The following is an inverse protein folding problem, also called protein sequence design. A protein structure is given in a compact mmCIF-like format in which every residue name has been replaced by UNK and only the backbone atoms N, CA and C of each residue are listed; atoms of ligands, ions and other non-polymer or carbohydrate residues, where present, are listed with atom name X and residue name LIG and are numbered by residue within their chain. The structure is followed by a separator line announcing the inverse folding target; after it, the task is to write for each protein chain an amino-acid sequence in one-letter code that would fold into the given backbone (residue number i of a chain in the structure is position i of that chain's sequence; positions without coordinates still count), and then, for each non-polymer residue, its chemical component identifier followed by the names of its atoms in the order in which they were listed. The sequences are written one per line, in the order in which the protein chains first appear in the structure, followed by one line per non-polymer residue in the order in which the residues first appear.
data_IF_832335816463
#
_entry.id   IF_832335816463
#
_cell.length_a   1.000
_cell.length_b   1.000
_cell.length_c   1.000
_cell.angle_alpha   90.00
_cell.angle_beta   90.00
_cell.angle_gamma   90.00
#
_symmetry.space_group_name_H-M   'P 1'
#
loop_
_entity.id
_entity.type
_entity.pdbx_description
1 polymer ?
#
# COMPACT_ATOMS: atom_id res chain seq x y z
N UNK A 1 -38.69 -45.19 30.58
CA UNK A 1 -37.60 -44.88 29.74
C UNK A 1 -37.57 -43.90 29.07
N UNK A 2 -36.60 -42.74 29.52
CA UNK A 2 -36.45 -41.24 28.68
C UNK A 2 -37.13 -41.16 27.95
N UNK A 3 -37.71 -39.81 28.09
CA UNK A 3 -37.33 -38.75 28.41
C UNK A 3 -37.51 -37.53 26.83
N UNK A 4 -37.97 -36.15 27.27
CA UNK A 4 -37.70 -35.34 26.03
C UNK A 4 -38.94 -34.04 26.36
N UNK A 5 -39.45 -33.21 26.47
CA UNK A 5 -39.80 -32.18 26.51
C UNK A 5 -38.59 -31.55 25.54
N UNK A 6 -39.30 -30.60 25.00
CA UNK A 6 -38.43 -29.55 23.57
C UNK A 6 -39.59 -28.63 23.21
N UNK A 7 -38.62 -27.48 23.63
CA UNK A 7 -39.37 -26.45 22.93
C UNK A 7 -39.80 -25.73 22.14
N UNK A 8 -40.87 -25.35 21.94
CA UNK A 8 -41.67 -24.65 20.94
C UNK A 8 -40.53 -23.71 19.49
N UNK A 9 -40.71 -23.46 18.64
CA UNK A 9 -40.62 -22.20 17.78
C UNK A 9 -42.02 -22.59 16.39
N UNK A 10 -42.28 -21.24 16.41
CA UNK A 10 -42.89 -21.00 15.21
C UNK A 10 -42.36 -20.33 13.96
N UNK A 11 -42.11 -20.95 12.97
CA UNK A 11 -41.42 -20.37 11.98
C UNK A 11 -42.41 -20.38 11.02
N UNK A 12 -43.49 -19.96 10.05
CA UNK A 12 -44.00 -19.55 8.46
C UNK A 12 -44.48 -18.41 8.55
N UNK A 13 -44.22 -17.64 7.84
CA UNK A 13 -44.98 -16.88 7.19
C UNK A 13 -44.22 -16.38 5.69
N UNK A 14 -44.43 -17.24 4.73
CA UNK A 14 -44.07 -16.42 3.29
C UNK A 14 -44.80 -15.18 2.87
N UNK A 15 -44.32 -14.16 2.60
CA UNK A 15 -45.63 -13.63 2.10
C UNK A 15 -44.64 -12.86 0.36
N UNK A 16 -45.38 -12.99 -0.47
CA UNK A 16 -45.13 -12.25 -1.87
C UNK A 16 -44.05 -11.60 -2.08
N UNK A 17 -43.44 -12.20 -2.97
CA UNK A 17 -42.26 -11.80 -4.52
C UNK A 17 -43.13 -11.17 -5.32
N UNK A 18 -43.95 -10.04 -5.76
CA UNK A 18 -44.24 -9.31 -7.08
C UNK A 18 -43.20 -8.66 -8.18
N UNK A 19 -43.05 -9.74 -8.83
CA UNK A 19 -42.53 -9.20 -10.02
C UNK A 19 -43.06 -7.94 -11.15
N UNK A 20 -42.36 -7.17 -11.14
CA UNK A 20 -42.73 -5.71 -11.51
C UNK A 20 -42.11 -5.47 -12.88
N UNK A 21 -41.89 -6.82 -14.45
CA UNK A 21 -41.67 -6.49 -15.52
C UNK A 21 -41.86 -5.21 -16.40
N UNK A 22 -40.85 -4.58 -16.44
CA UNK A 22 -41.00 -3.47 -17.60
C UNK A 22 -40.45 -2.41 -17.56
N UNK A 23 -39.20 -1.81 -18.18
CA UNK A 23 -38.87 -0.51 -18.03
C UNK A 23 -37.46 -0.69 -18.51
N UNK A 24 -36.83 0.05 -19.84
CA UNK A 24 -35.71 -0.18 -20.27
C UNK A 24 -35.12 0.76 -20.01
N UNK A 25 -33.80 1.14 -19.48
CA UNK A 25 -32.88 2.31 -19.14
C UNK A 25 -32.62 2.96 -20.06
N UNK A 26 -33.37 3.69 -20.92
CA UNK A 26 -32.67 5.01 -21.67
C UNK A 26 -31.54 5.55 -21.12
N UNK A 27 -30.18 5.37 -21.78
CA UNK A 27 -29.27 6.28 -21.37
C UNK A 27 -29.25 7.52 -21.51
N UNK A 28 -29.31 8.41 -21.11
CA UNK A 28 -29.21 9.97 -20.44
C UNK A 28 -27.48 9.77 -20.98
N UNK A 29 -27.10 10.41 -21.91
CA UNK A 29 -25.81 10.30 -22.74
C UNK A 29 -25.89 12.09 -22.11
N UNK A 30 -24.93 12.64 -21.11
CA UNK A 30 -24.48 13.89 -20.68
C UNK A 30 -23.44 14.44 -21.69
N UNK A 31 -24.02 15.01 -22.13
CA UNK A 31 -22.99 15.80 -23.37
C UNK A 31 -22.63 16.92 -22.42
N UNK A 32 -21.28 16.29 -21.70
CA UNK A 32 -20.11 17.61 -21.29
C UNK A 32 -19.97 18.83 -22.28
N UNK A 33 -20.01 20.05 -22.23
CA UNK A 33 -19.46 21.50 -23.39
C UNK A 33 -18.02 20.82 -23.23
N UNK A 34 -17.88 20.65 -24.10
CA UNK A 34 -16.24 20.99 -25.05
C UNK A 34 -15.55 22.53 -24.44
N UNK A 35 -15.46 22.53 -22.73
CA UNK A 35 -14.20 23.45 -22.73
C UNK A 35 -13.13 23.87 -23.74
N UNK A 36 -13.48 24.38 -24.34
CA UNK A 36 -11.93 25.12 -25.19
C UNK A 36 -10.92 25.39 -24.51
N UNK A 37 -10.20 24.54 -24.08
CA UNK A 37 -8.89 24.74 -23.43
C UNK A 37 -8.16 25.42 -24.66
N UNK A 38 -7.96 26.82 -24.45
CA UNK A 38 -6.88 27.27 -25.40
C UNK A 38 -5.62 27.50 -24.39
N UNK A 39 -5.09 26.67 -25.40
CA UNK A 39 -3.23 26.06 -25.19
C UNK A 39 -2.57 27.09 -25.64
N UNK A 40 -2.25 28.33 -24.36
CA UNK A 40 -1.08 28.67 -24.36
C UNK A 40 -0.14 27.97 -25.20
N UNK A 41 0.50 28.52 -26.31
CA UNK A 41 1.90 28.21 -26.09
C UNK A 41 2.40 28.99 -25.84
N UNK A 42 3.77 28.39 -25.09
CA UNK A 42 5.17 29.02 -24.54
C UNK A 42 6.08 28.42 -25.16
N UNK A 43 6.18 29.80 -26.31
CA UNK A 43 7.65 29.32 -26.49
C UNK A 43 8.56 29.78 -26.16
N UNK A 44 9.14 29.44 -25.05
CA UNK A 44 10.28 29.70 -24.31
C UNK A 44 11.83 28.81 -25.24
N UNK A 45 11.80 29.29 -26.55
CA UNK A 45 13.59 28.50 -26.85
C UNK A 45 14.26 28.95 -25.96
N UNK A 46 14.77 28.16 -24.78
CA UNK A 46 15.97 28.22 -24.31
C UNK A 46 17.07 27.48 -25.06
N UNK A 47 17.97 28.55 -25.65
CA UNK A 47 18.96 28.25 -26.14
C UNK A 47 19.86 27.61 -24.85
N UNK A 48 19.81 25.75 -24.94
CA UNK A 48 20.90 25.47 -24.72
C UNK A 48 22.35 25.67 -24.76
N UNK A 49 23.26 26.61 -24.65
CA UNK A 49 24.77 26.54 -24.90
C UNK A 49 25.66 25.04 -24.10
N UNK A 50 26.26 24.37 -25.14
CA UNK A 50 26.64 23.02 -24.64
C UNK A 50 27.55 23.46 -23.52
N UNK A 51 27.49 23.97 -22.49
CA UNK A 51 28.91 24.10 -21.69
C UNK A 51 29.18 22.98 -20.88
N UNK A 52 30.09 21.87 -21.57
CA UNK A 52 30.72 20.93 -21.37
C UNK A 52 31.01 20.71 -19.49
N UNK A 53 30.89 20.39 -18.89
CA UNK A 53 30.52 20.30 -17.34
C UNK A 53 32.03 19.51 -17.10
N UNK A 54 32.88 20.01 -16.53
CA UNK A 54 33.81 19.64 -16.14
C UNK A 54 34.35 17.85 -15.34
N UNK A 55 34.63 17.15 -15.77
CA UNK A 55 34.32 15.86 -15.45
C UNK A 55 34.76 15.08 -13.98
N UNK A 56 34.95 16.44 -13.11
CA UNK A 56 35.07 16.42 -11.79
C UNK A 56 34.01 16.67 -10.58
N UNK A 57 33.15 17.53 -10.89
CA UNK A 57 31.65 17.74 -10.20
C UNK A 57 30.28 16.57 -10.53
N UNK A 58 31.33 15.62 -9.62
CA UNK A 58 30.06 14.70 -9.47
C UNK A 58 29.62 14.39 -8.19
N UNK A 59 29.53 15.08 -7.87
CA UNK A 59 28.92 15.21 -5.81
C UNK A 59 27.94 14.20 -6.02
N UNK A 60 27.21 13.33 -5.78
CA UNK A 60 25.67 12.23 -5.77
C UNK A 60 25.38 13.35 -4.65
N UNK A 61 24.46 14.74 -4.53
CA UNK A 61 24.13 15.17 -3.53
C UNK A 61 22.58 14.11 -3.25
N UNK A 62 22.76 13.14 -1.80
CA UNK A 62 22.01 12.28 -1.86
C UNK A 62 20.49 12.92 -0.79
N UNK A 63 20.32 14.35 -1.34
CA UNK A 63 19.72 15.30 -0.51
C UNK A 63 18.47 15.83 -1.23
N UNK A 64 17.91 14.62 -1.98
CA UNK A 64 16.38 15.00 -2.79
C UNK A 64 15.11 15.25 -1.40
N UNK A 65 15.19 14.91 -0.31
CA UNK A 65 14.49 14.86 1.14
C UNK A 65 13.88 16.11 1.37
N UNK A 66 14.01 17.33 1.10
CA UNK A 66 13.81 18.56 1.47
C UNK A 66 12.84 19.14 0.50
N UNK A 67 11.48 18.35 0.29
CA UNK A 67 10.41 18.85 -0.09
C UNK A 67 9.38 18.82 1.18
N UNK A 68 9.47 19.96 1.68
CA UNK A 68 8.59 20.55 2.64
C UNK A 68 8.07 19.48 3.79
N UNK A 69 9.20 19.19 5.05
CA UNK A 69 8.21 18.59 5.90
C UNK A 69 7.80 19.28 7.03
N UNK A 70 6.65 19.31 6.94
CA UNK A 70 5.74 19.96 7.98
C UNK A 70 5.89 19.18 9.56
N UNK A 71 6.02 20.75 10.03
CA UNK A 71 6.35 19.96 11.47
C UNK A 71 5.51 18.95 12.43
N UNK A 72 4.89 18.54 11.61
CA UNK A 72 3.79 16.99 12.13
C UNK A 72 4.70 15.75 12.13
N UNK A 73 4.09 15.02 12.68
CA UNK A 73 4.57 13.46 13.31
C UNK A 73 5.65 11.96 12.63
N UNK A 74 6.68 12.71 11.91
CA UNK A 74 6.94 11.42 11.10
C UNK A 74 6.68 10.34 11.64
N UNK A 75 6.58 9.65 10.64
CA UNK A 75 6.19 7.59 10.99
C UNK A 75 7.48 7.29 10.39
N UNK A 76 8.31 6.42 11.29
CA UNK A 76 9.24 5.20 11.05
C UNK A 76 8.63 3.95 10.99
N UNK A 77 9.51 3.40 10.51
CA UNK A 77 9.27 1.93 10.28
C UNK A 77 11.16 1.62 10.68
N UNK A 78 11.02 0.39 11.52
CA UNK A 78 11.96 -0.64 11.62
C UNK A 78 11.93 -2.09 11.17
N UNK A 79 12.96 -2.69 10.70
CA UNK A 79 12.17 -4.54 10.92
C UNK A 79 13.72 -4.77 11.88
N UNK A 80 12.67 -5.88 12.78
CA UNK A 80 13.61 -6.78 13.56
C UNK A 80 14.35 -7.67 12.54
N UNK A 81 15.31 -7.79 13.45
CA UNK A 81 15.98 -9.05 13.01
C UNK A 81 16.75 -9.21 11.61
N UNK A 82 16.94 -7.91 10.73
CA UNK A 82 17.20 -7.85 9.81
C UNK A 82 17.13 -8.59 8.94
N UNK A 83 15.89 -9.11 8.25
CA UNK A 83 15.86 -10.25 7.19
C UNK A 83 16.32 -9.74 5.98
N UNK A 84 16.70 -11.15 5.69
CA UNK A 84 16.52 -11.33 4.30
C UNK A 84 16.12 -12.05 3.34
N UNK A 85 15.44 -11.79 2.28
CA UNK A 85 14.57 -12.44 1.64
C UNK A 85 14.82 -13.37 0.27
N UNK A 86 14.16 -14.63 0.49
CA UNK A 86 14.56 -15.26 -0.82
C UNK A 86 13.36 -15.55 -1.63
N UNK A 87 12.98 -16.37 -2.93
CA UNK A 87 11.56 -16.92 -3.49
C UNK A 87 11.14 -17.82 -2.69
N UNK A 88 10.29 -17.96 -2.70
CA UNK A 88 9.45 -19.66 -1.89
C UNK A 88 9.58 -19.47 -0.08
N UNK A 89 10.65 -18.50 0.42
CA UNK A 89 10.67 -18.35 2.01
C UNK A 89 9.23 -18.26 2.43
N UNK A 90 9.08 -19.13 3.51
CA UNK A 90 7.57 -18.90 4.59
C UNK A 90 9.18 -18.00 5.81
N UNK A 91 8.35 -16.84 5.93
CA UNK A 91 9.38 -15.58 6.94
C UNK A 91 7.80 -14.88 8.00
N UNK A 92 8.17 -14.85 9.31
CA UNK A 92 7.18 -13.86 10.47
C UNK A 92 8.05 -13.09 10.38
N UNK A 93 7.66 -12.06 9.75
CA UNK A 93 8.33 -10.19 9.24
C UNK A 93 7.69 -9.83 10.88
N UNK A 94 8.61 -9.20 11.92
CA UNK A 94 8.20 -8.33 12.55
C UNK A 94 8.84 -6.96 12.33
N UNK A 95 7.89 -6.15 12.43
CA UNK A 95 7.57 -4.32 12.06
C UNK A 95 7.12 -3.27 12.95
N UNK A 96 8.45 -2.83 13.95
CA UNK A 96 8.25 -1.96 14.59
C UNK A 96 7.91 -0.37 14.05
N UNK A 97 7.16 0.28 14.67
CA UNK A 97 6.68 1.68 13.97
C UNK A 97 6.61 2.74 14.98
N UNK A 98 7.23 3.62 14.62
CA UNK A 98 7.94 4.81 15.87
C UNK A 98 7.76 5.99 15.19
N UNK A 99 7.64 7.10 16.11
CA UNK A 99 7.57 8.43 15.84
C UNK A 99 9.35 8.73 15.40
N UNK A 100 9.49 8.91 14.25
CA UNK A 100 10.94 9.34 13.60
C UNK A 100 11.35 10.40 14.76
N UNK A 101 11.15 11.72 14.98
CA UNK A 101 11.18 12.69 15.94
C UNK A 101 11.37 12.16 17.68
N UNK A 102 10.46 11.93 18.21
CA UNK A 102 10.43 11.26 19.71
C UNK A 102 10.90 9.75 20.03
N UNK A 103 10.73 8.81 18.82
CA UNK A 103 11.06 7.44 18.46
C UNK A 103 10.14 6.97 19.66
N UNK A 104 9.09 7.31 19.89
CA UNK A 104 7.84 6.86 20.86
C UNK A 104 7.34 5.81 19.91
N UNK A 105 6.75 4.53 20.26
CA UNK A 105 6.23 3.81 19.68
C UNK A 105 4.75 4.29 19.30
N UNK A 106 4.15 3.55 17.77
CA UNK A 106 2.62 4.02 17.56
C UNK A 106 2.03 2.78 17.57
N UNK A 107 0.96 3.04 18.28
CA UNK A 107 0.23 1.52 18.56
C UNK A 107 -0.94 2.05 17.63
N UNK A 108 -1.35 1.09 16.86
CA UNK A 108 -3.08 0.69 15.96
C UNK A 108 -2.36 1.01 14.20
N UNK A 109 -1.18 1.67 14.46
CA UNK A 109 -0.53 1.99 13.00
C UNK A 109 -0.97 0.93 11.76
N UNK A 110 -1.31 1.24 10.86
CA UNK A 110 -1.93 0.54 9.61
C UNK A 110 -0.46 -0.14 8.40
N UNK A 111 -0.51 -1.05 8.94
CA UNK A 111 1.01 -1.57 8.24
C UNK A 111 0.02 -2.77 7.27
N UNK A 112 0.87 -2.28 5.81
CA UNK A 112 0.47 -2.72 4.07
C UNK A 112 1.87 -3.45 4.21
N UNK A 113 1.80 -4.51 3.58
CA UNK A 113 3.21 -5.29 3.17
C UNK A 113 2.94 -6.02 2.19
N UNK A 114 3.30 -5.29 0.57
CA UNK A 114 3.49 -5.97 -0.56
C UNK A 114 4.38 -6.53 -1.45
N UNK A 115 4.34 -7.98 -1.38
CA UNK A 115 5.32 -8.63 -1.60
C UNK A 115 5.03 -8.61 -3.37
N UNK A 116 6.23 -8.34 -4.32
CA UNK A 116 5.70 -7.78 -5.67
C UNK A 116 6.69 -8.85 -6.41
N UNK A 117 6.48 -9.07 -7.61
CA UNK A 117 7.85 -9.52 -8.52
C UNK A 117 7.34 -9.57 -9.86
N UNK A 118 8.20 -9.52 -11.34
CA UNK A 118 8.22 -9.83 -12.67
C UNK A 118 7.32 -11.56 -12.90
N UNK A 119 7.77 -12.03 -11.76
CA UNK A 119 7.35 -13.55 -12.32
C UNK A 119 6.02 -14.10 -11.47
N UNK A 120 5.32 -13.50 -10.92
CA UNK A 120 4.25 -13.80 -10.54
C UNK A 120 3.02 -12.39 -9.75
N UNK A 121 1.94 -13.29 -9.33
CA UNK A 121 1.07 -11.71 -9.06
C UNK A 121 1.10 -11.56 -7.59
N UNK A 122 1.54 -10.49 -7.61
CA UNK A 122 1.63 -9.29 -6.21
C UNK A 122 0.55 -9.91 -5.06
N UNK A 123 1.44 -10.18 -3.71
CA UNK A 123 0.62 -10.79 -2.47
C UNK A 123 0.75 -9.27 -1.89
N UNK A 124 -0.56 -9.35 -1.19
CA UNK A 124 -0.30 -7.92 -0.26
C UNK A 124 -0.76 -8.79 1.55
N UNK A 125 -0.31 -8.09 2.67
CA UNK A 125 -0.89 -8.90 3.90
C UNK A 125 -0.67 -7.07 4.62
N UNK A 126 -1.84 -6.89 5.47
CA UNK A 126 -2.61 -5.95 6.15
C UNK A 126 -2.32 -6.35 7.35
N UNK A 127 -1.37 -5.42 8.25
CA UNK A 127 -1.77 -5.57 9.90
C UNK A 127 -1.57 -4.52 10.76
N UNK A 128 -2.27 -4.43 11.82
CA UNK A 128 -2.02 -3.01 12.41
C UNK A 128 -1.20 -3.60 13.78
N UNK A 129 -0.61 -2.24 14.32
CA UNK A 129 0.22 -2.77 15.88
C UNK A 129 0.20 -2.10 16.31
N UNK A 130 0.10 -3.24 17.60
CA UNK A 130 -0.04 -3.16 18.99
C UNK A 130 0.44 -2.04 19.65
N UNK A 131 0.03 -2.43 21.32
CA UNK A 131 0.50 -1.25 22.23
C UNK A 131 1.98 -1.13 22.47
N UNK A 132 2.71 -2.07 21.82
CA UNK A 132 4.35 -1.72 21.49
C UNK A 132 4.78 -1.48 20.43
N UNK A 133 3.63 -0.89 19.56
CA UNK A 133 4.15 -0.22 17.51
C UNK A 133 4.78 -1.36 17.11
N UNK A 134 4.25 -2.69 17.68
CA UNK A 134 4.79 -3.98 17.09
C UNK A 134 3.69 -4.29 15.94
N UNK A 135 3.94 -4.85 14.43
CA UNK A 135 3.01 -5.56 13.89
C UNK A 135 3.62 -6.70 13.48
N UNK A 136 3.44 -8.05 13.37
CA UNK A 136 3.43 -9.09 13.02
C UNK A 136 2.81 -9.95 12.26
N UNK A 137 3.29 -9.93 11.34
CA UNK A 137 3.30 -10.70 9.62
C UNK A 137 3.75 -11.79 9.41
N UNK A 138 3.13 -12.97 9.21
CA UNK A 138 3.66 -14.35 8.48
C UNK A 138 3.39 -14.14 7.21
N UNK A 139 4.75 -14.12 6.23
CA UNK A 139 4.59 -13.63 5.07
C UNK A 139 5.36 -15.17 4.17
N UNK A 140 4.66 -15.16 2.97
CA UNK A 140 4.69 -16.23 1.86
C UNK A 140 5.15 -15.69 0.47
N UNK A 141 6.47 -15.61 0.62
CA UNK A 141 6.86 -14.98 -0.56
C UNK A 141 6.81 -16.30 -1.63
N UNK A 142 6.50 -15.93 -2.93
CA UNK A 142 6.18 -16.64 -4.35
C UNK A 142 7.87 -17.54 -4.85
N UNK A 143 7.35 -18.23 -4.88
CA UNK A 143 9.26 -19.15 -5.70
C UNK A 143 8.99 -18.78 -6.98
N UNK A 144 10.33 -17.83 -7.35
CA UNK A 144 10.54 -17.79 -8.30
C UNK A 144 12.28 -18.23 -8.79
N UNK A 145 12.36 -18.18 -9.93
CA UNK A 145 14.18 -18.15 -10.37
C UNK A 145 14.76 -17.68 -11.67
N UNK A 146 13.68 -16.45 -12.20
CA UNK A 146 14.27 -15.49 -12.76
C UNK A 146 13.11 -14.35 -12.51
N UNK A 147 13.78 -12.96 -13.02
CA UNK A 147 13.15 -11.71 -12.87
C UNK A 147 13.30 -11.29 -11.37
N UNK A 148 12.86 -10.08 -11.28
CA UNK A 148 12.81 -9.31 -10.11
C UNK A 148 11.83 -8.94 -9.08
N UNK A 149 12.25 -9.10 -7.88
CA UNK A 149 11.04 -9.00 -6.88
C UNK A 149 11.51 -8.01 -5.63
N UNK A 150 10.75 -7.87 -4.90
CA UNK A 150 10.81 -6.72 -3.89
C UNK A 150 9.79 -7.29 -2.88
N UNK A 151 9.68 -6.37 -1.38
CA UNK A 151 8.83 -6.30 -0.62
C UNK A 151 9.08 -4.93 -0.43
N UNK A 152 7.55 -4.33 -0.43
CA UNK A 152 7.07 -2.96 -0.18
C UNK A 152 6.54 -2.90 1.49
N UNK A 153 6.97 -2.35 2.64
CA UNK A 153 6.25 -2.29 3.60
C UNK A 153 5.97 -0.54 3.91
N UNK A 154 4.48 -0.54 4.07
CA UNK A 154 4.41 0.63 4.45
C UNK A 154 3.63 1.10 5.57
N UNK A 155 3.84 2.00 6.39
CA UNK A 155 2.81 2.13 7.20
C UNK A 155 2.15 3.51 7.44
N UNK A 156 0.97 3.70 7.81
CA UNK A 156 0.29 4.39 7.90
C UNK A 156 -0.44 5.08 9.46
N UNK A 157 -0.59 6.40 9.61
CA UNK A 157 -0.61 6.58 10.80
C UNK A 157 -1.06 8.37 11.07
N UNK A 158 -2.40 8.52 11.40
CA UNK A 158 -3.16 9.49 11.23
C UNK A 158 -2.92 10.54 9.84
N UNK A 159 -2.88 9.98 8.70
CA UNK A 159 -2.68 10.46 7.58
C UNK A 159 -1.36 10.67 7.18
N UNK A 160 -0.33 10.56 8.49
CA UNK A 160 1.14 10.15 8.11
C UNK A 160 1.63 8.83 7.69
N UNK A 161 2.67 8.66 7.00
CA UNK A 161 2.95 7.76 5.51
C UNK A 161 4.96 7.34 5.98
N UNK A 162 5.17 5.94 6.22
CA UNK A 162 6.64 5.67 5.74
C UNK A 162 6.32 4.83 4.70
N UNK A 163 7.80 4.67 4.17
CA UNK A 163 7.67 3.23 3.23
C UNK A 163 9.43 2.82 2.92
N UNK A 164 9.31 1.63 3.02
CA UNK A 164 10.90 0.78 3.09
C UNK A 164 10.98 -0.14 1.93
N UNK A 165 11.60 -0.18 1.12
CA UNK A 165 11.79 -1.57 -0.20
C UNK A 165 12.98 -2.32 0.42
N UNK A 166 12.60 -3.80 0.29
CA UNK A 166 13.33 -4.66 0.82
C UNK A 166 13.45 -5.30 -0.58
N UNK A 167 14.80 -5.99 -1.11
CA UNK A 167 15.14 -6.55 -2.06
C UNK A 167 14.78 -8.20 -1.94
N UNK A 168 14.06 -8.98 -2.94
CA UNK A 168 14.13 -10.73 -2.94
C UNK A 168 14.78 -11.19 -3.47
N UNK A 169 15.86 -11.83 -3.23
CA UNK A 169 16.59 -12.86 -4.15
C UNK A 169 16.16 -13.87 -4.35
N UNK A 170 16.14 -14.64 -6.10
CA UNK A 170 15.78 -15.93 -6.16
C UNK A 170 15.57 -16.67 -5.41
N UNK A 171 14.87 -17.75 -5.66
CA UNK A 171 14.69 -18.82 -4.80
C UNK A 171 15.50 -19.95 -5.56
#
# INVERSE_FOLDING_TARGET
RDKGIILEQPESRADAVRLVTGGKPEEEIIELPAEVIEEALIEEVVEIEETMLPEEAVEILQDFSELEVSETEHVKIELLGAPAFKGGDRKVLSVLVSNAKTKQVISNALVTVKVLGSSFRPLIYQARTDENGLAIINLQIPHFKSGRAAILIRALYNGEEAEIRQIVKPG
#
